data_IF_753417012762
#
_entry.id   IF_753417012762
#
_cell.length_a   1.000
_cell.length_b   1.000
_cell.length_c   1.000
_cell.angle_alpha   90.00
_cell.angle_beta   90.00
_cell.angle_gamma   90.00
#
_symmetry.space_group_name_H-M   'P 1'
#
loop_
_entity.id
_entity.type
_entity.pdbx_description
1 polymer ?
#
# COMPACT_ATOMS: atom_id res chain seq x y z
N UNK A 1 6.61 -44.29 31.33
CA UNK A 1 6.48 -43.28 30.80
C UNK A 1 5.38 -43.60 29.88
N UNK A 2 4.37 -43.16 30.22
CA UNK A 2 2.75 -43.29 28.82
C UNK A 2 2.44 -41.99 28.00
N UNK A 3 2.52 -42.98 26.65
CA UNK A 3 2.24 -41.52 26.04
C UNK A 3 1.16 -41.08 26.16
N UNK A 4 1.24 -39.52 26.48
CA UNK A 4 -0.25 -38.70 26.45
C UNK A 4 -0.75 -38.66 25.22
N UNK A 5 -1.84 -39.85 25.07
CA UNK A 5 -2.59 -39.20 23.68
C UNK A 5 -3.27 -37.84 23.84
N UNK A 6 -2.47 -36.89 23.00
CA UNK A 6 -2.52 -35.45 23.67
C UNK A 6 -3.70 -34.32 22.74
N UNK A 7 -4.87 -35.06 22.94
CA UNK A 7 -6.47 -34.24 22.58
C UNK A 7 -7.75 -34.92 23.29
N UNK A 8 -7.46 -35.90 24.08
CA UNK A 8 -9.09 -36.38 24.49
C UNK A 8 -9.39 -35.99 25.55
N UNK A 9 -10.46 -34.91 25.54
CA UNK A 9 -11.15 -34.03 26.26
C UNK A 9 -10.89 -32.85 26.50
N UNK A 10 -9.90 -32.72 25.70
CA UNK A 10 -9.47 -30.92 25.69
C UNK A 10 -10.70 -30.20 25.00
N UNK A 11 -11.00 -29.17 25.59
CA UNK A 11 -11.90 -28.54 24.64
C UNK A 11 -11.47 -26.89 23.89
N UNK A 12 -11.95 -26.73 23.15
CA UNK A 12 -11.07 -26.20 21.87
C UNK A 12 -12.32 -25.11 22.11
N UNK A 13 -12.27 -23.13 22.02
CA UNK A 13 -12.95 -22.35 21.71
C UNK A 13 -13.63 -22.67 20.22
N UNK A 14 -14.65 -22.11 20.10
CA UNK A 14 -15.13 -21.89 18.33
C UNK A 14 -14.60 -21.08 17.48
N UNK A 15 -14.19 -21.64 16.59
CA UNK A 15 -13.59 -21.26 15.60
C UNK A 15 -11.58 -21.37 16.19
N UNK A 16 -11.34 -22.61 16.71
CA UNK A 16 -10.30 -23.18 17.27
C UNK A 16 -10.31 -24.54 16.83
N UNK A 17 -9.30 -25.46 16.32
CA UNK A 17 -9.59 -26.71 16.38
C UNK A 17 -8.02 -27.79 16.64
N UNK A 18 -7.67 -28.84 17.45
CA UNK A 18 -6.57 -29.36 17.25
C UNK A 18 -6.72 -29.99 15.96
N UNK A 19 -5.81 -30.22 14.63
CA UNK A 19 -5.92 -30.38 13.74
C UNK A 19 -4.18 -31.38 13.25
N UNK A 20 -3.84 -32.34 14.31
CA UNK A 20 -2.83 -32.99 14.20
C UNK A 20 -2.00 -32.76 15.93
N UNK A 21 -0.22 -33.57 15.85
CA UNK A 21 0.45 -33.62 16.28
C UNK A 21 1.71 -33.57 15.62
N UNK A 22 2.98 -32.59 16.04
CA UNK A 22 4.19 -32.82 15.75
C UNK A 22 5.34 -33.28 16.70
N UNK A 23 5.66 -34.33 16.99
CA UNK A 23 6.45 -34.65 17.94
C UNK A 23 5.96 -34.42 19.24
N UNK A 24 4.59 -34.94 19.58
CA UNK A 24 3.92 -35.15 20.55
C UNK A 24 3.38 -34.02 21.17
N UNK A 25 3.33 -32.84 20.18
CA UNK A 25 3.08 -31.41 20.44
C UNK A 25 1.74 -31.54 19.75
N UNK A 26 0.35 -31.46 20.33
CA UNK A 26 -0.70 -31.19 19.56
C UNK A 26 -0.86 -29.82 19.09
N UNK A 27 -1.02 -29.62 17.68
CA UNK A 27 -1.01 -28.41 16.55
C UNK A 27 -2.68 -28.11 16.52
N UNK A 28 -2.43 -26.60 17.16
CA UNK A 28 -3.72 -25.69 17.40
C UNK A 28 -4.05 -25.34 15.85
N UNK A 29 -5.10 -25.22 15.27
CA UNK A 29 -5.55 -24.48 14.38
C UNK A 29 -6.77 -23.29 14.96
N UNK A 30 -6.27 -22.20 14.67
CA UNK A 30 -7.25 -21.18 15.00
C UNK A 30 -7.55 -20.05 13.40
N UNK A 31 -9.24 -20.07 13.32
CA UNK A 31 -9.90 -19.36 12.42
C UNK A 31 -9.70 -17.95 12.33
N UNK A 32 -9.29 -17.26 10.88
CA UNK A 32 -9.24 -16.13 10.96
C UNK A 32 -9.79 -15.46 9.94
N UNK A 33 -11.03 -14.91 10.91
CA UNK A 33 -12.29 -14.46 9.99
C UNK A 33 -12.26 -13.70 9.15
N UNK A 34 -12.40 -13.42 7.90
CA UNK A 34 -12.23 -12.39 6.75
C UNK A 34 -13.17 -11.31 6.82
N UNK A 35 -13.12 -10.72 6.62
CA UNK A 35 -14.33 -9.31 6.71
C UNK A 35 -15.25 -9.28 5.66
N UNK A 36 -16.33 -8.73 5.34
CA UNK A 36 -17.61 -8.48 4.61
C UNK A 36 -17.10 -8.55 3.28
N UNK A 37 -15.90 -7.86 2.67
CA UNK A 37 -15.13 -8.18 1.25
C UNK A 37 -14.55 -9.16 0.94
N UNK A 38 -14.22 -10.51 2.15
CA UNK A 38 -13.60 -11.56 1.94
C UNK A 38 -12.18 -11.70 1.64
N UNK A 39 -11.46 -10.57 2.55
CA UNK A 39 -10.53 -10.02 2.93
C UNK A 39 -9.43 -10.31 4.20
N UNK A 40 -8.50 -10.82 4.74
CA UNK A 40 -8.36 -11.08 5.97
C UNK A 40 -7.29 -9.62 6.01
N UNK A 41 -6.90 -9.40 6.93
CA UNK A 41 -5.97 -8.25 7.41
C UNK A 41 -4.28 -9.03 7.80
N UNK A 42 -3.17 -7.93 7.58
CA UNK A 42 -1.63 -8.09 7.34
C UNK A 42 -1.02 -7.23 7.64
N UNK A 43 -0.29 -7.09 8.90
CA UNK A 43 0.31 -5.91 9.31
C UNK A 43 2.12 -5.87 8.68
N UNK A 44 2.77 -5.33 8.72
CA UNK A 44 4.49 -5.82 8.34
C UNK A 44 4.93 -4.70 9.90
N UNK A 45 5.68 -6.07 10.49
CA UNK A 45 6.46 -5.25 11.63
C UNK A 45 8.17 -4.35 10.51
N UNK A 46 8.00 -4.09 9.85
CA UNK A 46 9.37 -3.22 9.99
C UNK A 46 8.61 -2.13 9.50
N UNK A 47 7.54 -1.62 8.76
CA UNK A 47 6.99 -0.52 8.25
C UNK A 47 5.51 0.14 9.25
N UNK A 48 5.21 -1.16 9.42
CA UNK A 48 3.72 -0.76 10.68
C UNK A 48 2.40 -0.92 9.80
N UNK A 49 2.38 -0.47 8.76
CA UNK A 49 1.76 -0.40 7.67
C UNK A 49 0.89 -1.72 7.74
N UNK A 50 -0.46 -1.57 7.53
CA UNK A 50 -0.97 -2.85 7.35
C UNK A 50 -2.10 -2.72 5.27
N UNK A 51 -1.78 -4.01 4.87
CA UNK A 51 -2.20 -4.73 4.25
C UNK A 51 -3.44 -5.77 4.02
N UNK A 52 -3.79 -5.90 2.89
CA UNK A 52 -5.01 -7.15 3.23
C UNK A 52 -4.78 -8.31 1.91
N UNK A 53 -5.27 -9.51 1.93
CA UNK A 53 -5.41 -10.47 1.15
C UNK A 53 -6.56 -11.29 0.93
N UNK A 54 -6.90 -11.61 0.23
CA UNK A 54 -7.81 -12.61 -0.02
C UNK A 54 -8.15 -13.63 0.21
N UNK A 55 -9.17 -14.09 1.17
CA UNK A 55 -9.42 -15.07 1.85
C UNK A 55 -9.06 -16.42 1.11
N UNK A 56 -10.02 -16.66 0.10
CA UNK A 56 -9.83 -17.63 -0.98
C UNK A 56 -8.20 -17.70 -1.63
N UNK A 57 -7.23 -16.83 -1.50
CA UNK A 57 -6.00 -16.69 -2.10
C UNK A 57 -5.05 -17.45 -1.12
N UNK A 58 -5.51 -17.28 0.13
CA UNK A 58 -4.51 -18.00 1.10
C UNK A 58 -3.65 -18.96 1.07
N UNK A 59 -3.82 -19.80 1.13
CA UNK A 59 -3.73 -21.33 1.04
C UNK A 59 -2.85 -21.33 -0.44
N UNK A 60 -3.42 -20.59 -1.58
CA UNK A 60 -2.49 -20.86 -2.83
C UNK A 60 -0.96 -19.24 -2.54
N UNK A 61 -0.42 -19.38 -1.29
CA UNK A 61 0.16 -17.88 -1.70
C UNK A 61 1.68 -18.77 -1.18
N UNK A 62 2.67 -18.22 -1.86
CA UNK A 62 3.78 -18.96 -1.74
C UNK A 62 4.31 -19.02 -0.29
N UNK A 63 5.06 -19.71 0.46
CA UNK A 63 5.95 -19.67 1.70
C UNK A 63 6.51 -18.42 2.24
N UNK A 64 6.92 -17.80 1.57
CA UNK A 64 7.48 -16.38 1.79
C UNK A 64 6.50 -15.50 1.24
N UNK A 65 5.66 -14.42 1.73
CA UNK A 65 5.24 -13.24 1.10
C UNK A 65 5.97 -11.97 1.47
N UNK A 66 5.72 -10.57 0.76
CA UNK A 66 6.13 -9.71 0.38
C UNK A 66 5.47 -8.17 0.88
N UNK A 67 5.92 -7.74 1.94
CA UNK A 67 5.35 -6.52 2.19
C UNK A 67 4.62 -5.43 0.85
N UNK A 68 3.43 -5.06 0.56
CA UNK A 68 2.83 -4.29 -0.64
C UNK A 68 3.89 -2.91 -0.91
N UNK A 69 4.07 -2.51 0.39
CA UNK A 69 4.77 -0.73 1.05
C UNK A 69 6.24 -1.01 0.61
N UNK A 70 7.02 -1.92 1.51
CA UNK A 70 8.62 -1.37 1.73
C UNK A 70 9.25 -3.14 1.18
N UNK A 71 8.28 -4.14 0.57
CA UNK A 71 9.66 -4.85 -0.17
C UNK A 71 10.05 -6.12 1.21
N UNK A 72 9.88 -5.89 2.70
CA UNK A 72 10.23 -6.89 3.62
C UNK A 72 9.73 -8.72 2.79
N UNK A 73 10.06 -8.97 2.47
CA UNK A 73 9.66 -10.92 2.65
C UNK A 73 9.92 -11.64 3.71
N UNK A 74 8.74 -12.36 4.18
CA UNK A 74 9.08 -13.37 5.35
C UNK A 74 7.78 -14.47 5.17
N UNK A 75 8.00 -15.24 5.99
CA UNK A 75 6.91 -16.03 6.29
C UNK A 75 5.73 -15.62 7.01
N UNK A 76 4.23 -16.27 6.24
CA UNK A 76 2.97 -15.37 6.29
C UNK A 76 2.47 -15.34 7.98
N UNK A 77 3.13 -15.76 8.81
CA UNK A 77 2.54 -15.40 10.19
C UNK A 77 3.38 -14.37 10.74
N UNK A 78 4.96 -13.38 9.94
CA UNK A 78 5.33 -12.54 10.05
C UNK A 78 4.44 -11.15 9.80
N UNK A 79 3.61 -11.40 9.73
CA UNK A 79 2.69 -10.19 9.26
C UNK A 79 1.16 -10.24 10.12
N UNK A 80 1.12 -11.18 10.85
CA UNK A 80 -0.22 -11.39 12.03
C UNK A 80 -0.32 -9.91 12.33
N UNK A 81 -1.43 -9.29 12.44
CA UNK A 81 -1.90 -8.12 13.26
C UNK A 81 -2.08 -8.56 14.22
N UNK A 82 -2.16 -7.67 15.48
CA UNK A 82 -2.39 -7.27 16.90
C UNK A 82 -3.12 -7.88 17.22
N UNK A 83 -4.40 -8.16 16.59
CA UNK A 83 -5.91 -8.66 16.83
C UNK A 83 -5.41 -10.26 16.36
N UNK A 84 -5.07 -10.84 15.63
CA UNK A 84 -4.64 -11.59 15.11
C UNK A 84 -3.96 -12.91 16.42
N UNK A 85 -2.74 -11.61 16.35
CA UNK A 85 -2.21 -12.12 17.91
C UNK A 85 -2.54 -12.46 18.88
N UNK A 86 -3.41 -11.14 19.65
CA UNK A 86 -4.41 -11.84 20.75
C UNK A 86 -5.03 -12.96 20.33
N UNK A 87 -5.66 -12.87 19.45
CA UNK A 87 -6.91 -14.33 19.28
C UNK A 87 -5.89 -15.11 19.72
N UNK A 88 -4.82 -15.25 19.17
CA UNK A 88 -3.88 -17.22 19.24
C UNK A 88 -3.62 -17.33 20.24
N UNK A 89 -3.48 -16.15 20.96
CA UNK A 89 -2.59 -16.06 22.68
C UNK A 89 -3.46 -16.42 23.88
N UNK A 90 -5.14 -16.40 23.21
CA UNK A 90 -6.61 -16.58 24.41
C UNK A 90 -6.15 -18.12 23.98
N UNK A 91 -6.14 -18.53 22.34
CA UNK A 91 -6.42 -19.58 22.34
C UNK A 91 -5.53 -20.69 22.95
N UNK A 92 -4.08 -20.58 23.10
CA UNK A 92 -3.00 -20.66 23.46
C UNK A 92 -3.47 -20.89 25.23
N UNK A 93 -3.19 -19.56 25.47
CA UNK A 93 -3.56 -19.92 27.13
C UNK A 93 -4.60 -20.60 27.83
N UNK A 94 -5.94 -20.81 26.76
CA UNK A 94 -6.81 -21.65 26.95
C UNK A 94 -6.90 -23.22 27.26
N UNK A 95 -5.35 -23.64 26.04
CA UNK A 95 -5.36 -24.95 25.62
C UNK A 95 -3.99 -25.18 27.01
N UNK A 96 -2.78 -24.02 27.04
CA UNK A 96 -2.51 -23.99 28.28
C UNK A 96 -2.83 -24.47 29.62
N UNK A 97 -4.02 -23.64 30.21
CA UNK A 97 -4.56 -23.66 31.39
C UNK A 97 -5.48 -25.11 31.65
N UNK A 98 -5.91 -25.91 30.64
CA UNK A 98 -6.39 -26.94 30.70
C UNK A 98 -5.54 -28.19 30.76
N UNK A 99 -4.51 -28.09 30.22
CA UNK A 99 -3.08 -29.32 30.38
C UNK A 99 -2.84 -29.12 31.58
N UNK A 100 -2.45 -27.93 32.28
CA UNK A 100 -1.86 -28.00 33.11
C UNK A 100 -3.16 -28.10 34.63
N UNK A 101 -4.37 -28.05 34.22
CA UNK A 101 -5.16 -28.20 34.86
C UNK A 101 -5.64 -30.02 35.18
N UNK A 102 -5.30 -30.86 33.91
CA UNK A 102 -4.77 -32.15 33.84
C UNK A 102 -3.58 -32.81 34.71
N UNK A 103 -2.39 -31.88 34.76
CA UNK A 103 -1.40 -32.45 35.40
C UNK A 103 -1.70 -32.35 36.78
N UNK A 104 -2.57 -31.39 37.37
CA UNK A 104 -2.74 -31.45 38.78
C UNK A 104 -3.96 -32.10 39.31
N UNK A 105 -4.45 -33.20 38.86
CA UNK A 105 -5.40 -34.02 39.25
C UNK A 105 -4.47 -34.98 40.22
N UNK A 106 -3.25 -34.67 40.90
CA UNK A 106 -2.40 -35.73 41.30
C UNK A 106 -1.93 -35.12 42.76
N UNK A 107 -2.00 -33.65 43.23
CA UNK A 107 -1.07 -33.25 44.30
C UNK A 107 -2.29 -32.99 45.45
N UNK A 108 -2.00 -33.83 46.60
CA UNK A 108 -2.33 -33.99 47.93
C UNK A 108 -1.25 -33.69 49.13
N UNK A 109 -1.56 -33.36 50.37
CA UNK A 109 -1.87 -32.36 51.53
C UNK A 109 -0.71 -32.24 52.11
N UNK A 110 0.25 -32.35 51.65
CA UNK A 110 1.63 -31.87 51.93
C UNK A 110 2.43 -29.95 51.20
N UNK A 111 1.61 -29.72 50.21
CA UNK A 111 1.87 -28.55 49.36
C UNK A 111 0.86 -29.12 47.93
N UNK A 112 -0.51 -28.28 48.17
CA UNK A 112 -1.83 -29.23 47.60
C UNK A 112 -2.08 -27.51 46.58
N UNK A 113 -2.42 -27.93 45.58
CA UNK A 113 -3.06 -27.28 44.63
C UNK A 113 -4.31 -28.76 44.23
N UNK A 114 -5.89 -28.00 44.85
CA UNK A 114 -6.89 -28.37 44.26
C UNK A 114 -7.65 -27.58 42.96
N UNK A 115 -7.76 -27.98 42.10
CA UNK A 115 -8.24 -27.41 40.71
C UNK A 115 -9.32 -28.92 40.82
N UNK A 116 -10.94 -28.49 41.12
CA UNK A 116 -12.27 -29.56 40.91
C UNK A 116 -13.14 -29.15 41.29
N UNK A 117 -14.14 -28.32 40.31
CA UNK A 117 -15.62 -28.45 40.25
C UNK A 117 -16.22 -28.01 39.28
N UNK A 118 -16.06 -27.97 37.86
CA UNK A 118 -16.84 -26.91 37.11
C UNK A 118 -15.99 -27.34 35.51
N UNK A 119 -16.30 -28.09 34.89
CA UNK A 119 -16.15 -28.24 32.99
C UNK A 119 -15.21 -26.79 32.80
N UNK A 120 -13.86 -27.15 32.66
CA UNK A 120 -13.58 -25.47 32.15
C UNK A 120 -13.88 -25.19 30.65
N UNK A 121 -14.56 -23.74 30.65
CA UNK A 121 -15.01 -23.55 29.47
C UNK A 121 -14.29 -22.37 29.13
N UNK A 122 -13.68 -23.34 27.86
CA UNK A 122 -12.62 -22.15 26.94
C UNK A 122 -13.73 -20.79 26.83
N UNK A 123 -12.68 -19.85 26.59
CA UNK A 123 -12.87 -18.07 26.57
C UNK A 123 -13.35 -18.44 25.20
N UNK A 124 -14.32 -17.32 24.47
CA UNK A 124 -14.80 -17.03 23.12
C UNK A 124 -13.15 -16.05 22.93
N UNK A 125 -13.06 -16.38 21.56
CA UNK A 125 -12.16 -16.39 20.85
C UNK A 125 -12.45 -14.52 20.82
N UNK A 126 -11.14 -13.94 21.01
CA UNK A 126 -11.56 -12.12 20.53
C UNK A 126 -11.78 -11.81 19.08
N UNK A 127 -13.19 -10.89 18.75
CA UNK A 127 -12.99 -10.62 17.27
C UNK A 127 -12.12 -9.63 17.11
N UNK A 128 -11.90 -9.88 15.41
CA UNK A 128 -11.35 -9.20 14.47
C UNK A 128 -11.95 -8.20 13.74
N UNK A 129 -11.76 -6.99 14.14
CA UNK A 129 -12.36 -5.97 13.36
C UNK A 129 -11.06 -4.84 13.40
N UNK A 130 -10.52 -4.79 12.05
CA UNK A 130 -10.10 -3.97 11.39
C UNK A 130 -10.30 -3.32 10.73
N UNK A 131 -9.14 -2.10 10.26
CA UNK A 131 -9.85 -0.95 9.71
C UNK A 131 -9.98 -1.58 8.09
N UNK A 132 -11.33 -1.26 7.49
CA UNK A 132 -11.80 -2.03 5.95
C UNK A 132 -11.22 -1.32 4.59
N UNK A 133 -11.57 -2.57 3.74
CA UNK A 133 -11.48 -2.18 2.24
C UNK A 133 -11.15 -0.76 1.79
N UNK A 134 -9.95 -0.21 1.21
CA UNK A 134 -9.73 1.14 0.69
C UNK A 134 -9.55 0.98 -0.53
N UNK A 135 -8.41 0.03 -1.55
CA UNK A 135 -7.91 0.23 -2.66
C UNK A 135 -8.05 -1.86 -3.03
N UNK A 136 -8.97 -2.52 -3.79
CA UNK A 136 -8.56 -3.82 -4.23
C UNK A 136 -7.93 -3.99 -5.76
N UNK A 137 -6.87 -4.62 -5.65
CA UNK A 137 -5.78 -5.20 -6.37
C UNK A 137 -6.10 -6.28 -7.20
N UNK A 138 -5.50 -6.70 -8.08
CA UNK A 138 -5.50 -7.63 -8.83
C UNK A 138 -4.05 -8.03 -9.23
N UNK A 139 -3.57 -8.95 -9.31
CA UNK A 139 -2.06 -8.59 -9.76
C UNK A 139 -2.27 -9.29 -10.98
N UNK A 140 -1.32 -8.11 -11.96
CA UNK A 140 -1.38 -8.76 -13.99
C UNK A 140 -0.33 -10.12 -13.91
N UNK A 141 0.59 -10.23 -13.01
CA UNK A 141 1.19 -11.62 -13.32
C UNK A 141 1.04 -12.77 -12.26
N UNK A 142 0.08 -12.58 -11.21
CA UNK A 142 0.01 -13.81 -10.33
C UNK A 142 -1.54 -13.81 -10.33
N UNK A 143 -2.12 -12.64 -10.47
CA UNK A 143 -3.98 -13.04 -10.43
C UNK A 143 -4.08 -12.54 -9.05
N UNK A 144 -3.07 -12.53 -8.08
CA UNK A 144 -3.63 -12.62 -6.46
C UNK A 144 -4.38 -11.28 -6.41
N UNK A 145 -5.49 -11.66 -5.29
CA UNK A 145 -6.19 -10.44 -4.94
C UNK A 145 -5.64 -9.68 -3.65
N UNK A 146 -5.38 -8.65 -3.67
CA UNK A 146 -5.14 -7.97 -2.51
C UNK A 146 -5.57 -6.63 -1.89
N UNK A 147 -5.71 -5.88 -0.90
CA UNK A 147 -6.49 -4.52 -0.86
C UNK A 147 -5.07 -3.88 -0.21
N UNK A 148 -5.00 -2.62 -0.76
CA UNK A 148 -3.97 -1.59 -0.08
C UNK A 148 -4.71 -0.46 0.06
N UNK A 149 -3.94 0.50 1.30
CA UNK A 149 -4.42 1.59 1.68
C UNK A 149 -3.53 2.88 1.12
N UNK A 150 -2.58 2.69 0.70
CA UNK A 150 -1.47 3.74 -0.06
C UNK A 150 -0.80 3.00 -1.14
N UNK A 151 -0.27 4.08 -1.75
CA UNK A 151 0.58 3.51 -2.90
C UNK A 151 1.72 2.39 -2.87
N UNK A 152 1.57 1.12 -3.30
CA UNK A 152 2.17 0.09 -3.23
C UNK A 152 3.46 -0.07 -4.55
N UNK A 153 4.40 -1.11 -4.17
CA UNK A 153 5.19 -1.45 -4.78
C UNK A 153 5.72 -2.99 -5.25
N UNK A 154 4.97 -3.26 -4.01
CA UNK A 154 4.94 -5.14 -4.40
C UNK A 154 3.57 -5.88 -4.42
N UNK A 155 3.31 -6.93 -5.02
CA UNK A 155 2.71 -8.15 -4.88
C UNK A 155 2.66 -8.72 -3.58
N UNK A 156 1.88 -9.02 -2.99
CA UNK A 156 2.58 -10.10 -1.68
C UNK A 156 2.82 -11.92 -2.01
N UNK A 157 2.51 -11.73 -3.34
CA UNK A 157 2.93 -13.29 -3.80
C UNK A 157 4.32 -13.14 -4.66
N UNK A 158 3.90 -12.14 -5.73
CA UNK A 158 5.61 -12.25 -6.97
C UNK A 158 6.36 -11.47 -6.48
N UNK A 159 6.42 -10.18 -5.42
CA UNK A 159 7.38 -9.41 -5.44
C UNK A 159 6.85 -8.01 -6.11
N UNK A 160 8.29 -7.25 -6.55
CA UNK A 160 8.45 -6.53 -6.93
C UNK A 160 7.49 -5.78 -8.27
N UNK A 161 6.43 -5.33 -8.46
CA UNK A 161 5.26 -4.90 -9.35
C UNK A 161 6.05 -3.96 -10.29
N UNK A 162 5.67 -4.07 -11.98
CA UNK A 162 6.32 -3.59 -13.11
C UNK A 162 6.12 -1.37 -12.52
N UNK A 163 6.93 -0.98 -12.73
CA UNK A 163 7.18 0.64 -12.69
C UNK A 163 5.33 1.12 -13.06
N UNK A 164 5.56 0.91 -14.64
CA UNK A 164 4.60 1.52 -14.87
C UNK A 164 3.04 1.06 -14.51
N UNK A 165 2.86 -0.01 -13.62
CA UNK A 165 1.74 -0.69 -13.24
C UNK A 165 1.71 0.56 -11.88
N UNK A 166 2.64 0.40 -11.05
CA UNK A 166 2.75 1.28 -9.81
C UNK A 166 2.25 2.63 -10.64
N UNK A 167 3.03 3.72 -11.89
CA UNK A 167 2.70 4.48 -12.14
C UNK A 167 1.17 4.76 -12.25
N UNK A 168 0.43 4.37 -12.93
CA UNK A 168 -1.20 3.94 -13.12
C UNK A 168 -1.72 4.01 -11.67
N UNK A 169 -1.19 2.95 -10.83
CA UNK A 169 -2.11 3.18 -9.46
C UNK A 169 -2.03 4.41 -8.90
N UNK A 170 -1.13 5.06 -9.30
CA UNK A 170 -0.89 6.34 -8.32
C UNK A 170 -1.35 7.54 -8.86
N UNK A 171 -1.70 7.50 -10.27
CA UNK A 171 -2.26 8.05 -10.96
C UNK A 171 -3.77 7.94 -10.59
N UNK A 172 -4.17 6.65 -11.06
CA UNK A 172 -6.14 6.24 -10.25
C UNK A 172 -6.22 6.65 -8.95
N UNK A 173 -5.44 7.29 -7.79
CA UNK A 173 -5.44 7.76 -6.79
C UNK A 173 -5.34 8.95 -6.35
N UNK A 174 -4.38 9.57 -7.29
CA UNK A 174 -4.57 10.89 -7.57
C UNK A 174 -5.91 11.55 -7.66
N UNK A 175 -6.41 10.98 -8.99
CA UNK A 175 -8.12 11.07 -9.26
C UNK A 175 -9.13 10.36 -8.09
N UNK A 176 -8.92 9.80 -7.62
CA UNK A 176 -10.36 9.16 -6.49
C UNK A 176 -9.93 10.34 -5.67
N UNK A 177 -8.59 10.61 -5.01
CA UNK A 177 -8.40 11.86 -3.93
C UNK A 177 -9.17 13.02 -4.15
N UNK A 178 -9.25 13.26 -5.75
CA UNK A 178 -10.10 14.55 -6.03
C UNK A 178 -11.11 14.75 -6.13
N UNK A 179 -11.76 13.03 -6.57
CA UNK A 179 -13.06 12.66 -6.57
C UNK A 179 -13.87 13.12 -5.12
N UNK A 180 -13.33 12.51 -3.87
CA UNK A 180 -13.55 12.13 -2.57
C UNK A 180 -13.49 14.03 -2.38
N UNK A 181 -12.70 14.78 -2.53
CA UNK A 181 -12.60 16.04 -2.24
C UNK A 181 -13.90 17.03 -2.66
N UNK A 182 -14.19 16.90 -3.88
CA UNK A 182 -15.42 17.38 -4.56
C UNK A 182 -16.83 16.87 -4.18
N UNK A 183 -17.02 15.14 -3.83
CA UNK A 183 -18.10 14.77 -3.11
C UNK A 183 -18.49 15.73 -1.80
N UNK A 184 -17.50 15.95 -1.43
CA UNK A 184 -17.45 16.70 0.01
C UNK A 184 -18.30 17.93 0.29
N UNK A 185 -19.53 17.74 0.72
CA UNK A 185 -20.54 19.32 0.94
C UNK A 185 -21.02 19.61 2.19
N UNK A 186 -21.10 20.56 2.57
CA UNK A 186 -22.02 20.73 3.94
C UNK A 186 -20.77 21.79 4.77
N UNK A 187 -20.75 21.00 6.15
CA UNK A 187 -20.05 22.29 7.21
C UNK A 187 -18.74 21.41 6.98
N UNK A 188 -18.29 20.03 6.71
CA UNK A 188 -17.45 19.32 6.34
C UNK A 188 -16.74 20.14 5.24
N UNK A 189 -16.89 20.12 4.28
CA UNK A 189 -16.08 20.93 3.68
C UNK A 189 -16.04 22.08 3.52
N UNK A 190 -16.60 23.07 4.19
CA UNK A 190 -16.08 24.22 4.55
C UNK A 190 -14.88 24.64 5.52
N UNK A 191 -14.83 23.22 6.50
CA UNK A 191 -13.80 23.07 7.37
C UNK A 191 -12.70 22.52 6.64
N UNK A 192 -12.75 21.75 5.83
CA UNK A 192 -11.57 21.20 5.29
C UNK A 192 -10.98 22.55 4.28
N UNK A 193 -11.61 23.32 3.91
CA UNK A 193 -11.41 24.49 2.54
C UNK A 193 -10.83 25.83 3.56
N UNK A 194 -11.32 25.64 4.97
CA UNK A 194 -10.75 26.90 6.25
C UNK A 194 -9.33 26.58 6.18
N UNK A 195 -9.03 24.89 6.48
CA UNK A 195 -7.64 24.53 6.97
C UNK A 195 -6.89 24.31 5.97
N UNK A 196 -7.06 24.79 4.57
CA UNK A 196 -6.71 24.66 3.69
C UNK A 196 -6.07 23.57 2.46
N UNK A 197 -6.75 22.65 3.09
CA UNK A 197 -6.70 20.81 2.68
C UNK A 197 -7.32 20.54 1.10
N UNK A 198 -8.23 21.32 0.56
CA UNK A 198 -8.39 21.56 -1.41
C UNK A 198 -7.04 21.68 -1.95
N UNK A 199 -6.08 23.21 -1.37
CA UNK A 199 -5.31 23.97 -2.19
C UNK A 199 -4.02 22.89 -1.43
N UNK A 200 -3.38 22.31 -0.50
CA UNK A 200 -2.52 22.00 0.06
C UNK A 200 -2.53 20.54 -1.39
N UNK A 201 -3.77 19.41 -1.07
CA UNK A 201 -3.87 18.33 -1.69
C UNK A 201 -3.82 18.41 -3.63
N UNK A 202 -4.23 19.60 -3.91
CA UNK A 202 -3.84 19.91 -5.60
C UNK A 202 -2.13 19.78 -5.42
N UNK A 203 -1.76 20.68 -5.06
CA UNK A 203 -0.71 21.17 -4.62
C UNK A 203 0.63 19.70 -4.64
N UNK A 204 0.14 18.88 -3.80
CA UNK A 204 0.77 17.66 -3.40
C UNK A 204 0.59 16.54 -4.60
N UNK A 205 -0.63 16.65 -5.48
CA UNK A 205 -0.91 16.03 -6.08
C UNK A 205 0.12 16.64 -7.39
N UNK A 206 0.52 18.40 -7.91
CA UNK A 206 1.04 18.11 -9.19
C UNK A 206 2.54 17.56 -8.64
N UNK A 207 3.22 18.16 -7.25
CA UNK A 207 4.40 17.75 -7.00
C UNK A 207 4.80 16.34 -7.10
N UNK A 208 3.66 15.44 -6.53
CA UNK A 208 4.11 14.20 -7.14
C UNK A 208 4.06 13.43 -8.11
N UNK A 209 3.41 14.16 -9.33
CA UNK A 209 3.68 13.59 -10.47
C UNK A 209 4.29 13.39 -11.26
N UNK A 210 5.79 14.72 -11.06
CA UNK A 210 7.54 14.74 -11.31
C UNK A 210 7.96 13.56 -10.94
N UNK A 211 7.60 13.20 -9.95
CA UNK A 211 8.51 12.00 -9.05
C UNK A 211 8.08 11.00 -9.34
N UNK A 212 6.91 10.61 -9.62
CA UNK A 212 6.38 9.88 -10.50
C UNK A 212 6.39 9.16 -12.12
N UNK A 213 6.96 10.63 -12.49
CA UNK A 213 7.12 9.97 -14.16
C UNK A 213 8.58 9.86 -14.22
N UNK A 214 9.35 10.64 -12.83
CA UNK A 214 11.04 10.44 -12.80
C UNK A 214 11.12 8.63 -12.40
N UNK A 215 10.32 8.30 -11.87
CA UNK A 215 10.53 6.96 -10.93
C UNK A 215 10.77 5.85 -12.22
N UNK A 216 9.22 5.85 -12.94
CA UNK A 216 8.64 5.23 -14.37
C UNK A 216 10.40 5.35 -15.32
N UNK A 217 10.62 6.59 -15.58
CA UNK A 217 11.44 7.21 -16.86
C UNK A 217 12.86 5.93 -16.39
N UNK A 218 13.06 6.27 -15.02
CA UNK A 218 14.76 5.71 -14.65
C UNK A 218 14.48 4.24 -14.33
N UNK A 219 13.35 3.43 -13.92
CA UNK A 219 13.25 2.37 -14.32
C UNK A 219 13.20 1.77 -15.69
N UNK A 220 12.63 2.40 -16.74
CA UNK A 220 12.40 1.98 -18.29
C UNK A 220 13.96 2.39 -19.18
N UNK A 221 14.59 3.46 -18.49
CA UNK A 221 16.01 3.83 -19.00
C UNK A 221 17.31 2.69 -18.73
N UNK A 222 17.02 2.65 -17.22
CA UNK A 222 17.88 1.18 -16.56
C UNK A 222 19.40 2.22 -16.76
N UNK A 223 19.86 2.68 -17.52
CA UNK A 223 21.29 3.35 -17.99
C UNK A 223 21.36 4.20 -16.50
N UNK A 224 23.06 4.00 -16.08
CA UNK A 224 23.37 4.73 -14.99
C UNK A 224 23.29 6.51 -15.60
N UNK A 225 23.00 7.31 -14.86
CA UNK A 225 22.80 8.61 -14.15
C UNK A 225 24.35 9.17 -14.19
N UNK A 226 24.80 9.99 -14.81
CA UNK A 226 26.00 10.71 -14.36
C UNK A 226 25.57 11.45 -12.91
N UNK A 227 26.77 11.95 -12.35
CA UNK A 227 26.67 12.53 -11.05
C UNK A 227 25.98 13.95 -11.60
N UNK A 228 26.50 14.35 -12.54
CA UNK A 228 26.22 16.17 -12.88
C UNK A 228 24.75 16.48 -13.37
N UNK A 229 24.06 15.02 -13.35
CA UNK A 229 22.87 15.32 -14.13
C UNK A 229 21.77 14.39 -13.77
N UNK A 230 22.06 14.45 -12.12
CA UNK A 230 20.77 13.75 -11.06
C UNK A 230 18.99 13.75 -11.47
N UNK A 231 19.03 14.48 -11.44
CA UNK A 231 17.43 15.42 -12.04
C UNK A 231 17.58 15.24 -13.48
N UNK A 232 18.21 15.04 -14.16
CA UNK A 232 17.43 14.70 -15.97
C UNK A 232 16.33 13.85 -15.80
N UNK A 233 15.82 13.13 -15.32
CA UNK A 233 14.55 12.94 -15.41
C UNK A 233 13.21 13.38 -14.62
N UNK A 234 13.66 14.55 -13.66
CA UNK A 234 12.94 15.56 -13.36
C UNK A 234 12.84 16.57 -13.86
N UNK A 235 13.41 17.11 -15.34
CA UNK A 235 13.42 17.67 -16.55
C UNK A 235 12.86 17.20 -17.47
N UNK A 236 11.71 18.18 -17.95
CA UNK A 236 10.93 17.12 -18.78
C UNK A 236 11.86 17.37 -20.44
N UNK A 237 12.55 18.15 -21.02
CA UNK A 237 13.31 18.32 -22.25
C UNK A 237 14.36 17.56 -21.96
N UNK A 238 15.28 17.92 -20.98
CA UNK A 238 16.43 16.75 -20.36
C UNK A 238 15.96 15.36 -20.62
N UNK A 239 14.63 14.64 -20.09
CA UNK A 239 14.74 13.58 -19.98
C UNK A 239 14.02 12.84 -21.42
N UNK A 240 13.73 14.08 -22.56
CA UNK A 240 13.20 13.13 -23.74
C UNK A 240 14.30 13.51 -24.37
N UNK A 241 15.53 13.85 -24.25
CA UNK A 241 16.31 14.64 -24.57
C UNK A 241 17.67 13.12 -24.69
N UNK A 242 17.28 12.45 -23.47
CA UNK A 242 18.09 11.47 -23.09
C UNK A 242 17.87 10.41 -23.60
N UNK A 243 16.20 9.72 -24.03
CA UNK A 243 15.75 9.10 -24.63
C UNK A 243 16.55 8.91 -25.66
N UNK A 244 16.38 10.11 -26.76
CA UNK A 244 16.43 10.53 -27.94
C UNK A 244 18.12 9.80 -28.41
N UNK A 245 18.87 10.59 -27.58
CA UNK A 245 20.05 10.17 -27.35
C UNK A 245 21.24 8.91 -27.58
N UNK A 246 19.52 7.77 -26.93
CA UNK A 246 20.15 6.51 -26.72
C UNK A 246 19.19 5.58 -28.23
N UNK A 247 18.63 6.49 -28.95
CA UNK A 247 18.15 5.65 -30.31
C UNK A 247 16.32 5.43 -29.80
N UNK A 248 15.91 5.61 -28.26
CA UNK A 248 14.57 5.44 -28.55
C UNK A 248 13.71 6.71 -29.28
N UNK A 249 12.12 6.28 -29.51
CA UNK A 249 11.28 6.86 -29.91
C UNK A 249 10.81 8.40 -29.21
N UNK A 250 11.22 9.35 -29.85
CA UNK A 250 11.28 10.25 -29.06
C UNK A 250 9.69 10.86 -28.76
N UNK A 251 9.44 10.88 -27.10
CA UNK A 251 8.37 11.55 -26.17
C UNK A 251 7.87 12.31 -26.50
N UNK A 252 8.31 13.91 -27.08
CA UNK A 252 7.60 15.13 -27.59
C UNK A 252 6.29 14.21 -28.51
N UNK A 253 6.79 13.14 -29.72
CA UNK A 253 6.13 13.18 -30.69
C UNK A 253 5.17 12.03 -30.80
N UNK A 254 5.60 11.35 -29.24
CA UNK A 254 4.58 9.98 -28.98
C UNK A 254 3.23 10.47 -28.07
N UNK A 255 3.28 11.38 -27.28
CA UNK A 255 2.61 12.30 -26.41
C UNK A 255 1.72 13.82 -26.90
N UNK A 256 1.88 14.04 -28.37
CA UNK A 256 1.12 14.68 -29.14
C UNK A 256 1.99 16.41 -28.60
N UNK A 257 1.76 17.27 -28.73
CA UNK A 257 2.55 18.83 -29.32
C UNK A 257 1.30 19.08 -28.05
N UNK A 258 0.22 19.04 -28.14
CA UNK A 258 -0.84 20.10 -27.58
C UNK A 258 -0.71 19.47 -25.73
N UNK A 259 -0.33 17.87 -25.82
CA UNK A 259 -0.47 17.69 -24.01
C UNK A 259 1.39 17.87 -23.85
N UNK A 260 2.55 18.12 -24.85
CA UNK A 260 3.80 18.10 -24.40
C UNK A 260 4.23 19.79 -23.46
N UNK A 261 2.93 20.30 -24.61
CA UNK A 261 2.94 21.83 -24.36
C UNK A 261 2.43 22.05 -22.63
N UNK A 262 1.19 21.24 -22.58
CA UNK A 262 0.76 21.58 -21.34
C UNK A 262 1.80 20.81 -20.21
N UNK A 263 2.49 19.56 -20.43
CA UNK A 263 3.42 19.04 -19.26
C UNK A 263 4.39 20.06 -19.22
N UNK A 264 5.05 20.99 -20.12
CA UNK A 264 5.77 21.55 -19.97
C UNK A 264 5.40 23.21 -18.90
N UNK A 265 4.44 23.64 -19.05
CA UNK A 265 3.27 24.39 -17.79
C UNK A 265 3.47 23.20 -16.43
N UNK A 266 3.12 22.29 -16.07
CA UNK A 266 2.96 21.65 -15.12
C UNK A 266 4.25 21.53 -14.45
N UNK A 267 4.93 21.05 -15.07
CA UNK A 267 6.29 21.20 -15.16
C UNK A 267 7.19 22.44 -14.04
N UNK A 268 6.65 23.66 -14.90
CA UNK A 268 7.05 25.48 -14.47
C UNK A 268 6.40 25.09 -13.34
N UNK A 269 4.92 24.79 -12.98
CA UNK A 269 4.03 25.16 -11.67
C UNK A 269 4.66 24.62 -10.78
N UNK A 270 5.28 22.93 -11.21
CA UNK A 270 6.03 22.18 -10.06
C UNK A 270 7.17 22.85 -9.22
N UNK A 271 8.12 23.52 -9.84
CA UNK A 271 9.21 24.13 -10.03
C UNK A 271 8.81 25.35 -9.24
N UNK A 272 7.93 26.06 -9.19
CA UNK A 272 7.51 27.56 -8.62
C UNK A 272 6.97 26.71 -6.81
N UNK A 273 6.02 25.86 -6.80
CA UNK A 273 5.86 24.92 -5.88
C UNK A 273 6.59 24.15 -4.90
N UNK A 274 7.38 24.15 -5.31
CA UNK A 274 8.18 23.28 -4.70
C UNK A 274 10.00 24.46 -4.61
N UNK A 275 10.20 25.25 -5.13
CA UNK A 275 11.29 26.50 -5.24
C UNK A 275 11.03 27.49 -4.70
N UNK A 276 9.67 27.88 -5.07
CA UNK A 276 9.16 29.73 -5.20
C UNK A 276 8.11 30.09 -4.15
N UNK A 277 8.18 28.90 -3.35
CA UNK A 277 6.91 29.27 -2.91
C UNK A 277 5.73 29.49 -3.06
N UNK A 278 5.61 28.67 -4.24
CA UNK A 278 4.39 28.85 -5.50
C UNK A 278 3.91 30.16 -5.94
N UNK A 279 4.82 31.42 -5.90
CA UNK A 279 5.26 32.54 -6.65
C UNK A 279 5.38 32.62 -7.85
N UNK A 280 4.62 33.13 -8.53
CA UNK A 280 5.05 33.45 -10.10
C UNK A 280 6.48 34.08 -10.41
N UNK A 281 7.36 33.01 -11.18
CA UNK A 281 8.35 34.09 -11.78
C UNK A 281 8.48 34.82 -13.41
N UNK A 282 9.87 35.07 -13.94
CA UNK A 282 9.88 35.38 -15.59
C UNK A 282 9.98 33.92 -16.23
N UNK A 283 10.19 33.04 -15.37
CA UNK A 283 10.42 31.66 -16.11
C UNK A 283 9.07 31.20 -16.41
N UNK A 284 8.48 31.63 -15.63
CA UNK A 284 7.13 30.94 -15.93
C UNK A 284 6.11 31.42 -17.09
N UNK A 285 6.02 32.66 -16.72
CA UNK A 285 5.40 33.45 -17.78
C UNK A 285 6.22 33.16 -18.88
N UNK A 286 7.33 33.33 -19.72
CA UNK A 286 7.97 32.89 -20.71
C UNK A 286 7.13 31.67 -21.08
N UNK A 287 7.07 30.78 -20.34
CA UNK A 287 6.90 28.85 -20.88
C UNK A 287 5.07 28.86 -20.82
N UNK A 288 4.13 29.72 -19.90
CA UNK A 288 3.09 29.95 -19.98
C UNK A 288 2.39 31.98 -20.68
N UNK A 289 2.92 31.74 -22.02
CA UNK A 289 2.66 32.95 -22.22
C UNK A 289 1.17 33.65 -22.50
N UNK A 290 0.13 32.45 -22.92
CA UNK A 290 -1.45 32.30 -22.88
C UNK A 290 -2.02 32.52 -21.25
N UNK A 291 -1.11 32.77 -20.18
CA UNK A 291 -1.18 32.56 -18.99
C UNK A 291 -2.27 33.48 -18.66
N UNK A 292 -2.82 34.15 -17.59
CA UNK A 292 -3.57 34.92 -16.85
C UNK A 292 -2.91 35.57 -15.81
N UNK A 293 -1.50 34.62 -15.16
CA UNK A 293 -0.68 34.82 -14.33
C UNK A 293 -0.06 36.00 -14.62
N UNK A 294 0.44 36.27 -12.71
CA UNK A 294 1.32 37.91 -12.94
C UNK A 294 2.62 37.65 -12.37
N UNK A 295 3.68 38.38 -12.87
CA UNK A 295 4.68 37.77 -11.90
C UNK A 295 4.36 38.51 -10.42
N UNK A 296 4.87 37.37 -9.64
CA UNK A 296 5.14 37.91 -8.18
C UNK A 296 3.47 37.46 -7.41
N UNK A 297 2.97 36.88 -8.23
CA UNK A 297 1.25 36.30 -7.91
C UNK A 297 1.73 34.97 -7.27
N UNK A 298 1.01 34.88 -6.15
CA UNK A 298 0.56 33.43 -5.55
C UNK A 298 -0.08 32.45 -6.63
N UNK A 299 0.34 31.14 -7.46
CA UNK A 299 0.00 30.24 -8.06
C UNK A 299 -1.63 29.72 -7.32
N UNK A 300 -2.33 29.20 -8.22
CA UNK A 300 -3.38 28.44 -7.65
C UNK A 300 -3.81 27.61 -8.74
N UNK A 301 -3.70 26.74 -8.30
CA UNK A 301 -4.28 25.33 -9.00
C UNK A 301 -5.22 25.11 -8.90
N UNK A 302 -6.73 25.14 -9.83
CA UNK A 302 -7.16 24.88 -9.77
C UNK A 302 -7.79 23.50 -9.84
N UNK A 303 -9.22 22.78 -10.16
CA UNK A 303 -9.14 21.59 -9.89
C UNK A 303 -9.46 20.79 -11.52
N UNK A 304 -9.50 21.85 -12.42
CA UNK A 304 -9.43 21.23 -13.61
C UNK A 304 -8.20 21.41 -13.81
N UNK A 305 -7.29 22.41 -13.79
CA UNK A 305 -6.40 22.25 -13.91
C UNK A 305 -5.06 20.88 -13.19
N UNK A 306 -5.38 20.53 -12.25
CA UNK A 306 -5.24 19.25 -11.69
C UNK A 306 -5.31 18.09 -11.99
N UNK A 307 -6.55 17.70 -12.70
CA UNK A 307 -7.10 16.81 -13.56
C UNK A 307 -6.31 16.65 -14.28
N UNK A 308 -6.31 18.06 -15.84
CA UNK A 308 -5.92 18.01 -16.81
C UNK A 308 -4.15 17.54 -16.51
N UNK A 309 -3.48 18.13 -15.23
CA UNK A 309 -2.46 17.17 -15.62
C UNK A 309 -2.12 16.16 -15.16
N UNK A 310 -2.97 15.29 -14.09
CA UNK A 310 -2.92 14.08 -13.77
C UNK A 310 -3.11 13.02 -15.23
N UNK A 311 -4.06 13.90 -15.99
CA UNK A 311 -4.42 13.01 -17.45
C UNK A 311 -2.91 13.54 -18.00
N UNK A 312 -2.36 14.38 -18.53
CA UNK A 312 -1.26 14.58 -19.45
C UNK A 312 -0.37 13.95 -19.02
N UNK A 313 -0.20 13.31 -17.63
CA UNK A 313 0.73 12.75 -17.21
C UNK A 313 0.44 11.45 -17.39
N UNK A 314 -0.45 10.81 -17.07
CA UNK A 314 -0.69 9.45 -18.05
C UNK A 314 -0.51 9.41 -18.71
N UNK A 315 -0.85 9.79 -19.58
CA UNK A 315 -0.33 9.86 -21.47
C UNK A 315 1.17 9.73 -21.77
N UNK A 316 1.90 10.76 -21.13
CA UNK A 316 3.49 10.43 -20.70
C UNK A 316 4.06 9.37 -20.56
N UNK A 317 3.61 9.25 -19.25
CA UNK A 317 3.38 7.84 -18.83
C UNK A 317 3.39 6.36 -19.57
N UNK A 318 2.25 6.31 -19.82
CA UNK A 318 2.00 5.38 -21.03
C UNK A 318 3.07 5.39 -22.73
N UNK A 319 3.39 6.40 -22.91
CA UNK A 319 4.85 6.73 -23.73
C UNK A 319 5.67 6.52 -23.46
N UNK A 320 6.03 6.57 -22.03
CA UNK A 320 7.64 6.06 -21.54
C UNK A 320 7.54 4.32 -21.02
N UNK A 321 6.22 4.10 -20.59
CA UNK A 321 6.10 2.57 -20.79
C UNK A 321 6.24 1.89 -21.99
N UNK A 322 5.87 2.48 -23.37
CA UNK A 322 5.85 1.71 -24.32
C UNK A 322 6.87 2.29 -25.33
N UNK A 323 7.90 2.59 -24.59
CA UNK A 323 9.38 2.83 -24.74
C UNK A 323 10.04 1.03 -25.24
N UNK A 324 10.46 0.53 -26.58
CA UNK A 324 11.19 -0.48 -26.71
C UNK A 324 12.47 -0.13 -26.84
N UNK A 325 12.93 -0.84 -26.17
CA UNK A 325 14.72 -1.08 -26.60
C UNK A 325 15.22 -0.79 -27.97
N UNK A 326 15.59 -0.38 -28.55
CA UNK A 326 16.00 -0.22 -29.75
C UNK A 326 16.80 -1.55 -30.04
#
# INVERSE_FOLDING_TARGET
MTAMQGGEGIRVPDGAEIVGQVGGMPRLWVSLPADEDGFIGMRCPKCGEDFRLHNDDYEGLPESIWCVYCGLSSHKGWFETVQQHDRFLVAVRDFGAQVALRMTNGLSPDGEILFGGRPYRPQPLPPIDEERLVRVRNCGSCRLRYAVFGQHRYCPACGQLPAHIVAADALDAATDRLDDLTRRTGAEAKALREQGVFDQTRTDILIALVSLVETLAKAIDGRPVPRRDRNVFQRLEPMADRFVDAGFADLRQRVNEAIWQRLKVTWQQRHLLVHNDGVVDSSYLENDPTGSAKLGQRLRISDRECRQAIEDTRHLCAAIAALKTP
#
